data_IF_606772560827
#
_entry.id   IF_606772560827
#
_cell.length_a   1.000
_cell.length_b   1.000
_cell.length_c   1.000
_cell.angle_alpha   90.00
_cell.angle_beta   90.00
_cell.angle_gamma   90.00
#
_symmetry.space_group_name_H-M   'P 1'
#
loop_
_entity.id
_entity.type
_entity.pdbx_description
1 polymer ?
#
# COMPACT_ATOMS: atom_id res chain seq x y z
N UNK A 1 8.17 -44.07 76.93
CA UNK A 1 9.19 -43.93 75.87
C UNK A 1 8.16 -43.74 74.11
N UNK A 2 6.48 -44.32 74.63
CA UNK A 2 6.01 -44.35 73.25
C UNK A 2 5.13 -43.39 72.73
N UNK A 3 4.88 -42.03 73.68
CA UNK A 3 3.99 -41.18 74.15
C UNK A 3 4.89 -39.90 72.93
N UNK A 4 5.82 -39.48 72.95
CA UNK A 4 7.01 -38.79 71.71
C UNK A 4 6.70 -39.10 70.78
N UNK A 5 6.90 -40.33 70.34
CA UNK A 5 7.25 -40.91 68.82
C UNK A 5 5.99 -40.52 68.00
N UNK A 6 4.88 -40.91 68.62
CA UNK A 6 3.13 -40.51 68.18
C UNK A 6 3.29 -39.23 67.65
N UNK A 7 3.35 -37.90 68.69
CA UNK A 7 3.35 -37.11 68.34
C UNK A 7 4.50 -36.33 67.20
N UNK A 8 5.44 -37.20 66.99
CA UNK A 8 6.04 -36.78 65.94
C UNK A 8 6.11 -36.91 64.61
N UNK A 9 5.00 -37.92 64.61
CA UNK A 9 4.77 -38.81 63.23
C UNK A 9 3.25 -38.23 62.96
N UNK A 10 2.70 -37.40 63.66
CA UNK A 10 1.35 -36.66 63.36
C UNK A 10 1.65 -35.32 63.16
N UNK A 11 2.67 -34.88 63.92
CA UNK A 11 3.45 -33.71 62.77
C UNK A 11 4.59 -33.68 61.57
N UNK A 12 5.06 -34.92 61.37
CA UNK A 12 5.37 -35.36 60.06
C UNK A 12 4.07 -35.59 59.02
N UNK A 13 2.79 -36.24 59.39
CA UNK A 13 2.08 -36.03 58.53
C UNK A 13 1.29 -35.02 58.52
N UNK A 14 1.39 -34.01 59.33
CA UNK A 14 1.14 -32.77 58.86
C UNK A 14 1.53 -31.84 58.10
N UNK A 15 3.12 -31.92 58.02
CA UNK A 15 3.86 -31.27 57.35
C UNK A 15 3.36 -32.15 56.14
N UNK A 16 3.59 -33.13 56.02
CA UNK A 16 3.05 -33.29 54.41
C UNK A 16 2.25 -32.94 53.66
N UNK A 17 0.69 -33.19 54.57
CA UNK A 17 -0.47 -32.68 53.95
C UNK A 17 -0.01 -30.80 53.78
N UNK A 18 0.71 -30.27 54.47
CA UNK A 18 0.38 -28.71 54.57
C UNK A 18 1.22 -28.62 53.26
N UNK A 19 2.69 -29.37 52.92
CA UNK A 19 3.62 -29.19 51.62
C UNK A 19 2.02 -29.39 50.54
N UNK A 20 1.51 -30.52 50.72
CA UNK A 20 0.56 -30.99 49.14
C UNK A 20 -0.21 -30.10 48.87
N UNK A 21 -1.09 -29.56 49.82
CA UNK A 21 -1.94 -28.27 49.78
C UNK A 21 -1.03 -27.04 49.61
N UNK A 22 0.29 -26.76 49.78
CA UNK A 22 0.75 -25.50 48.81
C UNK A 22 1.04 -25.92 47.68
N UNK A 23 1.30 -27.31 46.89
CA UNK A 23 1.79 -27.34 45.93
C UNK A 23 0.58 -27.36 44.85
N UNK A 24 -0.41 -28.06 45.69
CA UNK A 24 -1.51 -27.81 44.54
C UNK A 24 -2.39 -26.51 44.32
N UNK A 25 -2.51 -25.72 45.50
CA UNK A 25 -2.60 -24.05 45.23
C UNK A 25 -1.54 -23.41 44.10
N UNK A 26 -0.82 -23.61 44.25
CA UNK A 26 0.51 -23.30 43.24
C UNK A 26 0.09 -23.64 41.89
N UNK A 27 -0.16 -24.98 41.59
CA UNK A 27 -0.22 -26.07 40.45
C UNK A 27 -1.83 -25.33 40.08
N UNK A 28 -2.70 -24.90 40.78
CA UNK A 28 -4.12 -24.18 40.15
C UNK A 28 -3.95 -22.74 39.64
N UNK A 29 -3.01 -22.13 40.66
CA UNK A 29 -3.24 -20.67 40.68
C UNK A 29 -2.86 -20.22 39.42
N UNK A 30 -0.74 -20.60 39.32
CA UNK A 30 -0.20 -20.02 38.68
C UNK A 30 -0.56 -21.11 37.37
N UNK A 31 -0.14 -22.05 37.83
CA UNK A 31 -0.13 -23.27 36.83
C UNK A 31 -1.30 -23.12 35.29
N UNK A 32 -2.51 -22.78 36.01
CA UNK A 32 -3.91 -22.35 34.96
C UNK A 32 -3.84 -21.47 34.28
N UNK A 33 -3.43 -20.14 35.02
CA UNK A 33 -3.19 -18.73 34.38
C UNK A 33 -2.76 -18.51 33.73
N UNK A 34 -1.31 -19.08 33.67
CA UNK A 34 -0.16 -19.33 32.62
C UNK A 34 -0.61 -20.33 30.90
N UNK A 35 -1.19 -21.28 31.34
CA UNK A 35 -1.87 -22.03 30.26
C UNK A 35 -3.45 -21.41 29.34
N UNK A 36 -3.83 -20.59 30.44
CA UNK A 36 -4.88 -20.14 29.60
C UNK A 36 -4.55 -18.91 28.68
N UNK A 37 -3.84 -17.57 29.84
CA UNK A 37 -3.62 -16.73 28.87
C UNK A 37 -2.33 -16.98 27.82
N UNK A 38 -1.42 -17.83 27.86
CA UNK A 38 -0.54 -17.98 26.63
C UNK A 38 -1.43 -18.14 25.62
N UNK A 39 -2.09 -19.65 25.12
CA UNK A 39 -2.72 -19.65 24.18
C UNK A 39 -3.82 -18.92 23.32
N UNK A 40 -4.43 -17.87 24.58
CA UNK A 40 -5.36 -16.55 24.52
C UNK A 40 -4.62 -15.58 23.96
N UNK A 41 -3.79 -15.05 24.25
CA UNK A 41 -2.68 -14.11 23.44
C UNK A 41 -2.05 -14.12 22.28
N UNK A 42 -1.64 -15.87 21.68
CA UNK A 42 -1.21 -16.39 21.08
C UNK A 42 -2.54 -16.19 19.53
N UNK A 43 -3.35 -16.68 20.27
CA UNK A 43 -4.24 -16.60 19.23
C UNK A 43 -4.95 -15.24 18.98
N UNK A 44 -5.02 -14.40 19.28
CA UNK A 44 -5.53 -13.14 19.47
C UNK A 44 -4.30 -12.70 18.38
N UNK A 45 -3.07 -12.89 18.75
CA UNK A 45 -1.57 -12.07 18.03
C UNK A 45 -2.22 -12.33 16.31
N UNK A 46 -2.50 -14.19 16.47
CA UNK A 46 -2.70 -14.96 15.19
C UNK A 46 -3.96 -14.45 14.34
N UNK A 47 -4.77 -14.17 14.78
CA UNK A 47 -6.48 -13.02 14.44
C UNK A 47 -5.71 -11.74 13.87
N UNK A 48 -4.95 -11.16 14.61
CA UNK A 48 -4.71 -10.05 14.22
C UNK A 48 -3.87 -9.84 12.79
N UNK A 49 -2.81 -10.63 12.76
CA UNK A 49 -2.24 -10.84 11.70
C UNK A 49 -2.82 -11.36 10.82
N UNK A 50 -3.49 -12.14 10.78
CA UNK A 50 -4.29 -12.70 9.85
C UNK A 50 -5.53 -11.62 8.61
N UNK A 51 -6.03 -10.84 10.17
CA UNK A 51 -7.01 -9.99 9.39
C UNK A 51 -6.04 -8.37 9.00
N UNK A 52 -4.81 -8.36 9.26
CA UNK A 52 -4.15 -7.24 8.31
C UNK A 52 -3.18 -7.64 7.13
N UNK A 53 -3.15 -8.79 6.93
CA UNK A 53 -2.31 -9.80 5.90
C UNK A 53 -3.96 -9.52 4.72
N UNK A 54 -5.15 -9.75 5.65
CA UNK A 54 -5.73 -10.07 4.37
C UNK A 54 -6.15 -7.91 4.13
N UNK A 55 -6.63 -6.62 4.84
CA UNK A 55 -6.42 -5.63 4.85
C UNK A 55 -5.22 -5.33 3.77
N UNK A 56 -4.07 -5.88 3.69
CA UNK A 56 -3.04 -5.88 2.86
C UNK A 56 -3.18 -6.28 1.44
N UNK A 57 -3.74 -7.73 1.41
CA UNK A 57 -3.89 -8.04 0.34
C UNK A 57 -4.97 -7.48 -0.51
N UNK A 58 -5.78 -6.70 -0.05
CA UNK A 58 -7.39 -6.14 -0.31
C UNK A 58 -6.53 -4.92 -0.99
N UNK A 59 -6.25 -3.90 -0.28
CA UNK A 59 -5.42 -2.70 -0.51
C UNK A 59 -4.74 -3.36 -1.73
N UNK A 60 -3.44 -3.98 -1.85
CA UNK A 60 -2.86 -4.51 -2.78
C UNK A 60 -3.51 -4.76 -4.23
N UNK A 61 -4.97 -5.63 -4.48
CA UNK A 61 -5.40 -5.62 -5.43
C UNK A 61 -6.08 -4.85 -5.89
N UNK A 62 -6.57 -3.65 -4.64
CA UNK A 62 -7.23 -2.62 -5.88
C UNK A 62 -6.46 -1.24 -6.31
N UNK A 63 -4.83 -1.19 -5.69
CA UNK A 63 -3.95 -0.39 -6.15
C UNK A 63 -3.81 -0.90 -7.75
N UNK A 64 -3.48 -2.16 -7.21
CA UNK A 64 -2.46 -2.99 -8.36
C UNK A 64 -4.03 -2.87 -9.72
N UNK A 65 -5.35 -3.22 -9.82
CA UNK A 65 -6.37 -2.74 -10.61
C UNK A 65 -6.44 -1.77 -10.99
N UNK A 66 -6.47 -0.41 -10.21
CA UNK A 66 -6.31 0.73 -10.37
C UNK A 66 -5.23 1.03 -11.42
N UNK A 67 -4.14 0.87 -10.92
CA UNK A 67 -3.68 1.13 -12.15
C UNK A 67 -3.20 0.51 -13.54
N UNK A 68 -3.82 -0.43 -14.17
CA UNK A 68 -4.31 -0.99 -15.11
C UNK A 68 -5.11 -0.11 -15.97
N UNK A 69 -6.16 -0.12 -15.35
CA UNK A 69 -7.90 1.58 -15.18
C UNK A 69 -6.81 2.67 -15.82
N UNK A 70 -5.51 3.34 -14.85
CA UNK A 70 -5.14 4.28 -15.32
C UNK A 70 -4.47 4.53 -16.52
N UNK A 71 -3.62 3.10 -16.89
CA UNK A 71 -2.54 3.49 -17.95
C UNK A 71 -3.47 3.25 -19.41
N UNK A 72 -4.75 2.38 -19.46
CA UNK A 72 -5.93 2.64 -20.28
C UNK A 72 -6.63 4.02 -20.51
N UNK A 73 -6.77 4.32 -19.50
CA UNK A 73 -6.98 6.06 -19.50
C UNK A 73 -6.25 7.13 -20.07
N UNK A 74 -5.28 6.97 -19.57
CA UNK A 74 -4.01 7.58 -20.28
C UNK A 74 -3.86 7.47 -21.82
N UNK A 75 -3.96 6.46 -22.04
CA UNK A 75 -3.46 5.84 -23.47
C UNK A 75 -4.99 6.51 -24.47
N UNK A 76 -6.15 5.95 -24.06
CA UNK A 76 -7.33 6.79 -24.60
C UNK A 76 -7.37 8.14 -24.63
N UNK A 77 -6.99 8.70 -23.36
CA UNK A 77 -6.48 10.12 -23.73
C UNK A 77 -5.66 10.74 -24.74
N UNK A 78 -4.50 10.09 -24.73
CA UNK A 78 -3.07 9.97 -25.55
C UNK A 78 -3.70 10.02 -27.08
N UNK A 79 -4.35 8.99 -27.49
CA UNK A 79 -5.28 8.52 -28.60
C UNK A 79 -5.91 9.46 -29.14
N UNK A 80 -6.83 9.94 -28.61
CA UNK A 80 -7.39 11.59 -28.63
C UNK A 80 -7.39 12.68 -29.15
N UNK A 81 -5.99 13.11 -28.45
CA UNK A 81 -5.36 13.71 -28.32
C UNK A 81 -4.57 14.04 -29.98
N UNK A 82 -3.78 12.75 -30.09
CA UNK A 82 -3.42 12.86 -31.50
C UNK A 82 -4.24 12.94 -32.91
N UNK A 83 -5.32 12.19 -32.24
CA UNK A 83 -6.19 11.80 -33.39
C UNK A 83 -6.93 13.81 -33.83
N UNK A 84 -6.98 14.58 -32.64
CA UNK A 84 -7.81 15.60 -32.61
C UNK A 84 -6.33 16.60 -33.56
N UNK A 85 -5.29 16.33 -32.99
CA UNK A 85 -3.49 17.15 -33.32
C UNK A 85 -4.09 16.65 -35.35
N UNK A 86 -3.97 15.51 -35.44
CA UNK A 86 -4.02 15.50 -37.03
C UNK A 86 -4.96 15.37 -38.03
N UNK A 87 -6.49 15.43 -36.85
CA UNK A 87 -7.57 16.36 -37.86
C UNK A 87 -7.10 17.48 -37.74
N UNK A 88 -6.78 18.51 -36.93
CA UNK A 88 -6.43 19.91 -37.02
C UNK A 88 -5.56 20.58 -37.91
N UNK A 89 -4.13 19.64 -38.13
CA UNK A 89 -3.34 19.38 -39.16
C UNK A 89 -3.38 19.66 -40.71
N UNK A 90 -4.37 18.28 -40.97
CA UNK A 90 -5.39 18.14 -42.05
C UNK A 90 -6.21 19.37 -42.60
N UNK A 91 -6.57 19.70 -41.68
CA UNK A 91 -8.29 20.82 -41.80
C UNK A 91 -6.81 22.08 -42.47
N UNK A 92 -5.96 22.58 -41.63
CA UNK A 92 -5.12 24.14 -41.90
C UNK A 92 -3.74 23.61 -43.06
N UNK A 93 -3.16 22.47 -42.96
CA UNK A 93 -2.43 22.28 -44.03
C UNK A 93 -2.86 23.05 -45.36
N UNK A 94 -3.33 22.93 -45.77
CA UNK A 94 -3.95 23.63 -47.66
C UNK A 94 -3.82 25.05 -47.10
N UNK A 95 -4.94 25.38 -46.01
CA UNK A 95 -4.68 27.01 -46.28
C UNK A 95 -3.20 27.35 -45.67
N UNK A 96 -2.54 26.85 -45.29
CA UNK A 96 -1.09 27.52 -44.45
C UNK A 96 -0.26 27.10 -46.01
N UNK A 97 -0.02 25.79 -46.36
CA UNK A 97 0.63 25.85 -47.75
C UNK A 97 0.37 27.25 -49.03
N UNK A 98 -0.81 27.14 -49.28
CA UNK A 98 -1.31 27.75 -50.02
C UNK A 98 -0.87 29.70 -49.55
N UNK A 99 -0.90 30.02 -48.31
CA UNK A 99 -0.47 31.60 -48.41
C UNK A 99 1.20 31.28 -48.37
N UNK A 100 1.73 30.36 -47.73
CA UNK A 100 3.41 30.60 -48.12
C UNK A 100 3.62 30.42 -49.06
N UNK A 101 2.79 29.74 -50.58
CA UNK A 101 2.86 29.56 -51.69
C UNK A 101 2.72 31.18 -52.46
N UNK A 102 1.72 31.37 -52.13
CA UNK A 102 1.68 33.24 -52.22
C UNK A 102 2.92 34.46 -52.25
N UNK A 103 3.32 34.27 -50.54
CA UNK A 103 3.64 35.22 -50.39
C UNK A 103 5.61 34.88 -51.02
N UNK A 104 5.84 33.80 -51.38
CA UNK A 104 6.96 33.15 -51.85
C UNK A 104 7.06 33.63 -53.63
N UNK A 105 5.76 33.75 -54.13
CA UNK A 105 5.51 34.04 -55.57
C UNK A 105 5.08 35.39 -55.68
N UNK A 106 4.94 36.45 -54.42
CA UNK A 106 4.66 37.62 -54.48
C UNK A 106 6.11 38.27 -54.70
N UNK A 107 6.92 38.61 -55.77
CA UNK A 107 7.80 39.51 -55.84
C UNK A 107 7.64 40.70 -56.01
N UNK A 108 8.02 41.17 -55.09
CA UNK A 108 8.24 42.91 -55.08
C UNK A 108 8.89 43.17 -55.51
N UNK A 109 9.90 43.93 -56.10
CA UNK A 109 10.96 44.72 -56.21
C UNK A 109 10.89 45.91 -55.98
N UNK A 110 11.24 45.80 -54.98
CA UNK A 110 11.43 47.29 -54.30
C UNK A 110 13.00 48.29 -54.89
N UNK A 111 12.96 48.93 -55.06
CA UNK A 111 14.39 50.00 -55.40
C UNK A 111 14.78 50.48 -54.06
N UNK A 112 16.06 50.71 -53.47
CA UNK A 112 16.64 50.62 -52.29
C UNK A 112 16.36 52.26 -52.30
N UNK A 113 15.22 52.43 -50.78
CA UNK A 113 15.33 53.91 -50.63
C UNK A 113 16.09 54.76 -51.06
N UNK A 114 17.51 54.79 -50.86
CA UNK A 114 18.91 55.44 -51.17
C UNK A 114 19.13 55.55 -52.42
N UNK A 115 18.35 55.09 -53.38
CA UNK A 115 18.72 55.30 -54.92
C UNK A 115 18.11 56.62 -55.40
N UNK A 116 19.55 57.39 -56.06
CA UNK A 116 19.54 58.53 -56.74
C UNK A 116 19.87 58.51 -58.15
N UNK A 117 18.64 58.80 -59.55
CA UNK A 117 19.27 59.06 -60.60
C UNK A 117 20.30 60.02 -60.70
N UNK A 118 21.43 59.86 -61.36
CA UNK A 118 22.15 60.44 -61.85
C UNK A 118 21.67 61.27 -63.14
N UNK A 119 21.68 62.49 -62.47
CA UNK A 119 21.00 63.53 -63.95
C UNK A 119 22.49 63.86 -64.44
#
# INVERSE_FOLDING_TARGET
MTSQSQGIQQLLQAEKRAKDKLEEAKKRGKGREEKRTKPEAIAEIDHYRLQREKEFRNKQTNVMGSQGNLSAKIEEQTTETIRNLTGSYHKNTESVMKKLLSMICDINPEIHPNFRNAV
#
